data_IF_539613462336
#
_entry.id   IF_539613462336
#
_cell.length_a   1.000
_cell.length_b   1.000
_cell.length_c   1.000
_cell.angle_alpha   90.00
_cell.angle_beta   90.00
_cell.angle_gamma   90.00
#
_symmetry.space_group_name_H-M   'P 1'
#
loop_
_entity.id
_entity.type
_entity.pdbx_description
1 polymer ?
#
# COMPACT_ATOMS: atom_id res chain seq x y z
N UNK A 1 21.13 75.83 25.62
CA UNK A 1 21.00 74.55 26.41
C UNK A 1 20.66 73.48 24.89
N UNK A 2 21.20 73.04 24.49
CA UNK A 2 21.40 71.99 23.69
C UNK A 2 20.88 70.29 23.77
N UNK A 3 19.34 70.09 23.61
CA UNK A 3 19.22 68.98 23.78
C UNK A 3 19.57 68.21 22.66
N UNK A 4 20.46 67.36 22.44
CA UNK A 4 21.09 66.08 21.89
C UNK A 4 19.11 64.86 21.78
N UNK A 5 18.52 64.93 21.00
CA UNK A 5 17.86 63.38 21.11
C UNK A 5 18.85 62.35 20.62
N UNK A 6 19.10 61.40 21.24
CA UNK A 6 19.55 60.03 21.04
C UNK A 6 18.56 58.92 20.57
N UNK A 7 17.93 59.16 18.99
CA UNK A 7 17.51 57.77 18.60
C UNK A 7 18.06 56.26 18.66
N UNK A 8 17.60 55.77 19.81
CA UNK A 8 17.83 54.45 19.89
C UNK A 8 16.94 53.65 18.52
N UNK A 9 17.51 52.82 17.74
CA UNK A 9 16.98 52.21 16.83
C UNK A 9 16.90 50.74 17.39
N UNK A 10 15.45 50.22 17.48
CA UNK A 10 15.78 49.07 18.05
C UNK A 10 15.55 48.33 16.63
N UNK A 11 16.62 47.96 16.14
CA UNK A 11 16.55 46.47 15.75
C UNK A 11 16.02 45.25 16.43
N UNK A 12 14.40 45.13 16.09
CA UNK A 12 13.81 43.62 16.13
C UNK A 12 14.32 42.70 15.41
N UNK A 13 15.57 42.26 15.66
CA UNK A 13 16.20 40.84 15.47
C UNK A 13 14.69 40.04 15.26
N UNK A 14 13.79 39.57 14.37
CA UNK A 14 12.84 39.04 14.27
C UNK A 14 13.51 37.19 13.90
N UNK A 15 13.75 36.39 15.57
CA UNK A 15 13.51 35.29 15.26
C UNK A 15 13.10 34.41 14.33
N UNK A 16 13.90 33.69 13.43
CA UNK A 16 13.12 32.59 12.54
C UNK A 16 12.17 31.83 13.07
N UNK A 17 10.73 32.42 13.39
CA UNK A 17 9.72 30.76 13.70
C UNK A 17 10.51 29.51 13.95
N UNK A 18 10.82 29.12 14.58
CA UNK A 18 11.60 27.43 14.53
C UNK A 18 10.11 26.95 13.89
N UNK A 19 10.51 26.36 12.85
CA UNK A 19 10.05 25.79 11.98
C UNK A 19 9.37 24.76 12.75
N UNK A 20 7.60 24.18 12.91
CA UNK A 20 6.57 23.99 13.54
C UNK A 20 7.22 22.55 12.47
N UNK A 21 7.27 21.35 13.31
CA UNK A 21 7.46 20.56 12.91
C UNK A 21 6.33 19.84 11.73
N UNK A 22 6.33 20.18 10.65
CA UNK A 22 4.83 19.85 9.95
C UNK A 22 4.37 18.40 9.99
N UNK A 23 3.35 17.48 10.40
CA UNK A 23 3.35 16.00 10.53
C UNK A 23 2.61 15.91 9.41
N UNK A 24 2.42 15.29 8.42
CA UNK A 24 1.96 14.73 7.45
C UNK A 24 1.16 13.10 7.71
N UNK A 25 0.12 12.70 7.63
CA UNK A 25 -0.48 11.80 8.20
C UNK A 25 -1.52 10.86 6.96
N UNK A 26 -0.72 9.60 6.41
CA UNK A 26 -0.51 8.76 5.50
C UNK A 26 -1.54 7.74 5.77
N UNK A 27 -2.22 7.66 5.50
CA UNK A 27 -3.23 6.08 5.25
C UNK A 27 -3.02 5.43 3.85
N UNK A 28 -2.14 4.24 4.14
CA UNK A 28 -1.30 3.63 3.61
C UNK A 28 -2.07 1.70 3.36
N UNK A 29 -2.13 1.68 2.28
CA UNK A 29 -2.35 0.18 2.07
C UNK A 29 -0.71 -0.99 2.92
N UNK A 30 -1.54 -1.64 3.07
CA UNK A 30 -0.27 -2.41 4.12
C UNK A 30 0.86 -3.20 3.45
N UNK A 31 0.60 -3.50 1.77
CA UNK A 31 1.64 -3.64 1.07
C UNK A 31 2.53 -2.29 0.40
N UNK A 32 2.34 -1.68 0.71
CA UNK A 32 3.24 -0.03 0.40
C UNK A 32 4.29 0.04 2.17
N UNK A 33 4.25 -0.48 3.15
CA UNK A 33 5.28 -0.45 4.39
C UNK A 33 6.64 0.13 3.93
N UNK A 34 7.29 -0.84 3.36
CA UNK A 34 8.51 -0.97 3.25
C UNK A 34 8.96 -0.10 2.20
N UNK A 35 8.22 0.25 0.93
CA UNK A 35 8.57 1.18 0.04
C UNK A 35 8.18 2.74 0.32
N UNK A 36 6.84 2.85 1.11
CA UNK A 36 6.73 4.03 1.75
C UNK A 36 7.27 4.52 3.14
N UNK A 37 7.99 3.93 3.71
CA UNK A 37 9.66 3.74 4.79
C UNK A 37 10.13 4.37 4.37
N UNK A 38 10.48 3.53 2.97
CA UNK A 38 11.93 4.38 3.02
C UNK A 38 11.67 5.76 2.00
N UNK A 39 10.44 6.24 1.33
CA UNK A 39 10.28 7.41 0.85
C UNK A 39 9.62 8.24 1.77
N UNK A 40 9.83 8.23 2.69
CA UNK A 40 9.24 8.93 4.03
C UNK A 40 10.58 9.40 4.59
N UNK A 41 11.41 8.12 5.14
CA UNK A 41 12.74 8.99 4.93
C UNK A 41 13.53 9.79 3.85
N UNK A 42 13.62 9.63 2.87
CA UNK A 42 14.09 10.33 1.47
C UNK A 42 13.16 12.06 1.65
N UNK A 43 12.27 11.88 1.63
CA UNK A 43 10.88 12.74 1.41
C UNK A 43 11.95 14.00 3.18
N UNK A 44 11.71 13.08 4.03
CA UNK A 44 12.02 14.35 5.55
C UNK A 44 13.27 14.35 5.38
N UNK A 45 14.10 13.95 4.60
CA UNK A 45 15.37 14.55 4.03
C UNK A 45 15.64 15.52 3.18
N UNK A 46 14.56 16.22 2.25
CA UNK A 46 15.18 16.81 1.11
C UNK A 46 14.06 18.54 1.96
N UNK A 47 12.83 17.55 2.58
CA UNK A 47 11.92 18.80 3.61
C UNK A 47 12.12 18.77 4.98
N UNK A 48 13.26 19.31 5.34
CA UNK A 48 13.80 19.49 6.66
C UNK A 48 12.27 19.78 7.90
N UNK A 49 11.94 20.01 8.79
CA UNK A 49 10.80 19.87 9.54
C UNK A 49 9.53 19.53 8.77
N UNK A 50 9.42 18.43 7.67
CA UNK A 50 8.42 18.15 7.72
C UNK A 50 8.18 16.17 8.31
N UNK A 51 7.78 15.86 9.09
CA UNK A 51 7.43 14.17 9.48
C UNK A 51 6.36 13.49 9.09
N UNK A 52 6.29 12.57 8.44
CA UNK A 52 5.76 11.68 7.73
C UNK A 52 5.63 10.61 9.04
N UNK A 53 4.03 10.00 9.41
CA UNK A 53 3.29 9.34 9.85
C UNK A 53 2.26 8.33 9.14
N UNK A 54 2.42 7.35 9.34
CA UNK A 54 1.70 6.04 8.69
C UNK A 54 0.25 5.55 9.83
N UNK A 55 -0.66 5.45 9.30
CA UNK A 55 -1.68 4.58 9.27
C UNK A 55 -1.59 3.35 8.38
N UNK A 56 -1.36 1.78 8.80
CA UNK A 56 -0.61 1.20 7.53
C UNK A 56 -2.14 0.00 7.79
N UNK A 57 -3.09 -0.26 7.26
CA UNK A 57 -4.05 -1.38 7.05
C UNK A 57 -4.15 -1.78 5.96
N UNK A 58 -5.50 -2.55 5.41
CA UNK A 58 -6.33 -3.09 4.83
C UNK A 58 -6.61 -1.71 3.82
N UNK A 59 -7.18 -1.47 2.60
CA UNK A 59 -7.12 -0.08 1.82
C UNK A 59 -8.88 -0.56 2.56
N UNK A 60 -9.85 -1.06 2.08
CA UNK A 60 -11.19 -0.70 2.78
C UNK A 60 -11.54 -0.87 4.21
N UNK A 61 -10.51 -0.91 5.15
CA UNK A 61 -10.55 -0.42 6.55
C UNK A 61 -9.97 1.01 6.59
N UNK A 62 -9.18 1.89 5.75
CA UNK A 62 -8.68 2.32 5.76
C UNK A 62 -9.84 3.39 5.16
N UNK A 63 -10.02 3.34 4.41
CA UNK A 63 -11.16 4.25 3.71
C UNK A 63 -12.65 4.40 4.26
N UNK A 64 -12.95 3.09 5.46
CA UNK A 64 -14.05 3.47 6.44
C UNK A 64 -13.42 4.39 7.34
N UNK A 65 -12.51 4.45 8.19
CA UNK A 65 -11.83 5.18 8.99
C UNK A 65 -12.15 6.93 8.12
N UNK A 66 -11.48 6.75 7.26
CA UNK A 66 -11.36 8.18 6.65
C UNK A 66 -12.87 8.63 6.68
N UNK A 67 -14.12 7.58 6.04
CA UNK A 67 -15.32 8.27 5.39
C UNK A 67 -15.78 8.29 7.27
N UNK A 68 -15.80 7.93 8.06
CA UNK A 68 -16.08 8.42 9.38
C UNK A 68 -14.76 9.47 10.32
N UNK A 69 -14.13 10.22 9.73
CA UNK A 69 -14.14 11.13 10.14
C UNK A 69 -12.15 11.37 10.05
N UNK A 70 -11.26 10.20 10.17
CA UNK A 70 -10.42 9.68 10.73
C UNK A 70 -9.27 11.12 10.27
N UNK A 71 -8.51 11.61 10.88
CA UNK A 71 -7.74 12.45 10.01
C UNK A 71 -6.79 12.12 9.49
N UNK A 72 -6.85 12.08 8.16
CA UNK A 72 -5.75 11.87 7.28
C UNK A 72 -5.67 12.88 5.99
N UNK A 73 -3.92 12.96 5.61
CA UNK A 73 -4.04 14.13 5.15
C UNK A 73 -3.87 13.07 3.69
N UNK A 74 -3.30 12.07 3.76
CA UNK A 74 -3.07 11.38 2.11
C UNK A 74 -3.53 10.04 2.30
N UNK A 75 -4.33 9.90 1.30
CA UNK A 75 -4.41 7.86 1.05
C UNK A 75 -4.17 7.39 -0.19
N UNK A 76 -3.27 6.59 0.30
CA UNK A 76 -2.85 5.61 -0.82
C UNK A 76 -3.27 4.43 -0.80
N UNK A 77 -4.19 3.75 -1.82
CA UNK A 77 -4.92 2.73 -1.95
C UNK A 77 -3.89 1.60 -3.33
N UNK A 78 -4.23 0.18 -2.67
CA UNK A 78 -3.66 -1.25 -3.16
C UNK A 78 -4.64 -1.56 -4.59
N UNK A 79 -5.84 -0.72 -4.89
CA UNK A 79 -6.94 -0.51 -6.05
C UNK A 79 -7.34 1.04 -6.35
N UNK A 80 -8.20 0.91 -7.34
CA UNK A 80 -8.82 2.19 -7.61
C UNK A 80 -9.85 2.36 -7.04
N UNK A 81 -10.55 1.01 -7.18
CA UNK A 81 -12.29 0.68 -6.05
C UNK A 81 -12.24 1.61 -5.59
N UNK A 82 -11.40 1.46 -4.38
CA UNK A 82 -11.75 1.97 -2.84
C UNK A 82 -11.34 3.71 -2.94
N UNK A 83 -10.70 3.66 -4.06
CA UNK A 83 -9.90 5.61 -3.99
C UNK A 83 -11.14 6.16 -4.80
N UNK A 84 -11.42 5.52 -5.54
CA UNK A 84 -12.91 5.84 -6.37
C UNK A 84 -14.25 6.10 -5.41
N UNK A 85 -14.47 5.18 -4.53
CA UNK A 85 -15.38 5.65 -3.34
C UNK A 85 -15.14 6.83 -2.60
N UNK A 86 -13.75 6.98 -2.30
CA UNK A 86 -14.13 8.55 -1.59
C UNK A 86 -13.70 9.33 -2.43
N UNK A 87 -13.43 9.36 -3.69
CA UNK A 87 -13.57 10.53 -4.32
C UNK A 87 -15.59 10.96 -4.96
N UNK A 88 -15.84 9.67 -4.77
CA UNK A 88 -17.27 9.93 -4.83
C UNK A 88 -18.30 10.56 -3.84
N UNK A 89 -17.52 10.23 -2.49
CA UNK A 89 -17.88 10.91 -1.09
C UNK A 89 -17.38 12.00 -0.94
N UNK A 90 -16.57 12.81 -2.00
CA UNK A 90 -15.94 14.00 -1.88
C UNK A 90 -15.11 13.86 -0.35
N UNK A 91 -14.32 12.89 -0.40
CA UNK A 91 -13.60 12.55 0.89
C UNK A 91 -11.95 12.70 0.41
N UNK A 92 -11.52 12.63 -1.10
CA UNK A 92 -10.17 12.71 -1.76
C UNK A 92 -10.52 13.53 -3.23
N UNK A 93 -9.24 14.25 -2.69
CA UNK A 93 -9.07 14.87 -4.50
C UNK A 93 -9.04 13.87 -5.42
N UNK A 94 -8.78 14.62 -6.76
CA UNK A 94 -8.29 13.84 -7.83
C UNK A 94 -7.24 13.04 -7.82
N UNK A 95 -7.44 11.67 -8.18
CA UNK A 95 -6.44 10.75 -7.49
C UNK A 95 -5.04 10.32 -8.81
N UNK A 96 -3.92 10.08 -8.59
CA UNK A 96 -2.87 9.65 -9.66
C UNK A 96 -2.60 8.53 -9.03
N UNK A 97 -2.49 7.25 -10.27
CA UNK A 97 -1.90 6.07 -10.33
C UNK A 97 -0.63 5.85 -10.26
N UNK A 98 0.41 5.73 -8.66
CA UNK A 98 1.56 6.08 -8.61
C UNK A 98 2.37 4.86 -8.37
N UNK A 99 2.08 3.44 -8.87
CA UNK A 99 2.76 2.87 -8.94
C UNK A 99 1.64 1.45 -9.65
N UNK A 100 2.29 0.05 -10.14
CA UNK A 100 1.82 -1.25 -10.51
C UNK A 100 2.33 -2.14 -9.69
N UNK A 101 1.32 -3.00 -9.26
CA UNK A 101 2.18 -4.24 -8.80
C UNK A 101 0.88 -5.85 -9.33
N UNK A 102 2.10 -6.92 -9.04
CA UNK A 102 1.51 -8.16 -9.71
C UNK A 102 1.26 -9.20 -8.84
N UNK A 103 0.30 -9.69 -8.45
CA UNK A 103 -0.28 -11.15 -7.45
C UNK A 103 0.83 -11.76 -8.43
N UNK A 104 1.21 -12.84 -6.61
CA UNK A 104 2.16 -13.55 -7.02
C UNK A 104 1.63 -14.98 -6.46
N UNK A 105 1.61 -16.18 -6.39
CA UNK A 105 1.36 -17.15 -5.38
C UNK A 105 2.94 -17.35 -4.41
N UNK A 106 2.22 -17.30 -2.87
CA UNK A 106 3.11 -17.97 -2.17
C UNK A 106 2.97 -18.91 -1.71
N UNK A 107 3.97 -19.90 -1.55
CA UNK A 107 3.70 -21.13 -1.12
C UNK A 107 5.22 -21.54 -0.04
N UNK A 108 4.84 -22.28 1.43
CA UNK A 108 5.50 -22.28 2.40
C UNK A 108 6.43 -23.60 1.72
N UNK A 109 7.88 -23.62 2.79
CA UNK A 109 9.16 -23.98 2.00
C UNK A 109 9.00 -25.74 1.69
N UNK A 110 7.82 -25.77 3.26
CA UNK A 110 7.99 -26.95 2.98
C UNK A 110 6.56 -27.97 1.78
N UNK A 111 6.22 -27.59 1.21
CA UNK A 111 4.82 -27.56 0.50
C UNK A 111 5.10 -27.30 -0.70
N UNK A 112 6.50 -26.76 -0.99
CA UNK A 112 6.92 -26.63 -2.46
C UNK A 112 7.12 -27.14 -3.59
N UNK A 113 7.09 -28.42 -2.92
CA UNK A 113 7.36 -30.16 -3.71
C UNK A 113 6.27 -30.33 -4.29
N UNK A 114 5.21 -30.05 -3.82
CA UNK A 114 3.67 -30.18 -4.25
C UNK A 114 2.75 -28.78 -4.27
N UNK A 115 2.90 -27.74 -4.42
CA UNK A 115 1.87 -27.17 -5.03
C UNK A 115 2.99 -26.14 -5.22
N UNK A 116 3.42 -26.26 -7.13
CA UNK A 116 4.08 -25.44 -8.17
C UNK A 116 3.41 -24.76 -8.74
N UNK A 117 2.15 -24.23 -8.73
CA UNK A 117 1.49 -23.31 -9.78
C UNK A 117 -0.13 -23.30 -9.05
N UNK A 118 -0.71 -22.70 -9.88
CA UNK A 118 -2.65 -22.09 -9.61
C UNK A 118 -3.37 -23.72 -9.63
N UNK A 119 -2.21 -24.38 -10.89
CA UNK A 119 -3.07 -26.44 -10.64
C UNK A 119 -3.37 -26.79 -9.26
N UNK A 120 -2.11 -26.57 -8.93
CA UNK A 120 -1.88 -27.65 -7.52
C UNK A 120 -2.72 -26.92 -6.37
N UNK A 121 -3.22 -25.85 -6.57
CA UNK A 121 -3.97 -25.29 -5.49
C UNK A 121 -5.69 -26.56 -4.85
N UNK A 122 -6.04 -26.75 -5.50
CA UNK A 122 -7.48 -27.53 -5.41
C UNK A 122 -6.30 -29.00 -4.78
N UNK A 123 -5.24 -29.50 -4.79
CA UNK A 123 -4.51 -30.06 -3.58
C UNK A 123 -3.97 -30.17 -2.44
N UNK A 124 -4.14 -28.49 -2.37
CA UNK A 124 -3.40 -27.62 -0.86
C UNK A 124 -4.10 -28.02 0.23
N UNK A 125 -4.00 -28.23 1.57
CA UNK A 125 -4.47 -28.75 2.86
C UNK A 125 -5.45 -27.65 3.19
N UNK A 126 -4.37 -26.53 3.19
CA UNK A 126 -4.63 -25.24 3.76
C UNK A 126 -4.24 -24.07 3.22
N UNK A 127 -5.03 -23.24 2.47
CA UNK A 127 -4.54 -22.36 1.09
C UNK A 127 -5.25 -20.79 2.51
N UNK A 128 -4.70 -19.85 2.45
CA UNK A 128 -5.30 -18.17 3.43
C UNK A 128 -5.17 -17.21 2.13
N UNK A 129 -6.11 -16.81 1.99
CA UNK A 129 -6.29 -14.88 0.92
C UNK A 129 -6.84 -14.08 1.79
N UNK A 130 -7.11 -13.09 1.19
CA UNK A 130 -7.63 -11.58 1.57
C UNK A 130 -9.14 -11.77 1.90
N UNK A 131 -9.85 -10.99 2.58
CA UNK A 131 -11.60 -11.25 2.38
C UNK A 131 -11.64 -10.83 0.95
N UNK A 132 -12.97 -10.71 1.11
CA UNK A 132 -13.59 -9.87 -0.65
C UNK A 132 -13.33 -9.03 -0.67
N UNK A 133 -13.63 -7.94 0.32
CA UNK A 133 -13.48 -6.59 0.38
C UNK A 133 -12.03 -5.88 0.47
N UNK A 134 -11.07 -6.96 0.61
CA UNK A 134 -9.83 -6.45 0.52
C UNK A 134 -9.56 -6.56 -0.75
N UNK A 135 -8.23 -5.46 -1.36
CA UNK A 135 -7.68 -5.77 -2.86
C UNK A 135 -7.04 -7.18 -3.24
N UNK A 136 -6.41 -7.61 -2.52
CA UNK A 136 -5.88 -8.84 -3.12
C UNK A 136 -6.80 -10.08 -2.94
N UNK A 137 -7.71 -9.56 -1.97
CA UNK A 137 -8.55 -10.94 -1.67
C UNK A 137 -9.87 -10.78 -3.10
N UNK A 138 -10.34 -9.54 -3.49
CA UNK A 138 -10.45 -9.45 -4.60
C UNK A 138 -9.83 -10.03 -5.84
N UNK A 139 -8.50 -9.48 -6.03
CA UNK A 139 -7.66 -10.10 -7.08
C UNK A 139 -7.73 -11.14 -6.81
N UNK A 140 -7.33 -11.83 -6.22
CA UNK A 140 -7.35 -13.91 -5.88
C UNK A 140 -8.65 -14.45 -6.52
N UNK A 141 -9.77 -13.80 -6.01
CA UNK A 141 -10.94 -15.03 -7.18
C UNK A 141 -11.29 -13.83 -8.49
N UNK A 142 -10.84 -13.18 -8.69
CA UNK A 142 -10.58 -12.71 -10.20
C UNK A 142 -9.59 -13.77 -10.90
N UNK A 143 -8.06 -14.00 -10.25
CA UNK A 143 -7.55 -14.75 -10.77
C UNK A 143 -7.54 -16.54 -11.14
N UNK A 144 -8.76 -16.93 -10.03
CA UNK A 144 -9.58 -17.87 -9.19
C UNK A 144 -10.32 -18.13 -10.88
N UNK A 145 -11.12 -17.27 -10.90
CA UNK A 145 -12.23 -16.95 -12.41
C UNK A 145 -11.83 -17.61 -13.35
N UNK A 146 -10.57 -16.51 -13.74
CA UNK A 146 -9.56 -16.64 -15.59
C UNK A 146 -9.39 -18.08 -15.29
N UNK A 147 -8.30 -18.56 -13.94
CA UNK A 147 -7.83 -20.35 -14.04
C UNK A 147 -9.20 -21.21 -13.97
N UNK A 148 -10.13 -20.78 -13.53
CA UNK A 148 -11.26 -21.76 -14.16
C UNK A 148 -11.45 -22.24 -15.56
N UNK A 149 -11.60 -21.02 -16.57
CA UNK A 149 -11.62 -21.68 -17.83
C UNK A 149 -10.47 -22.45 -18.49
N UNK A 150 -9.08 -22.34 -17.37
CA UNK A 150 -7.90 -23.20 -18.37
C UNK A 150 -7.95 -24.30 -17.70
N UNK A 151 -8.56 -24.76 -16.02
CA UNK A 151 -8.27 -25.70 -15.43
C UNK A 151 -9.43 -26.49 -15.06
N UNK A 152 -10.89 -26.06 -15.85
CA UNK A 152 -11.96 -26.54 -15.82
C UNK A 152 -13.05 -25.68 -14.81
N UNK A 153 -14.48 -25.25 -15.16
CA UNK A 153 -15.47 -24.43 -14.91
C UNK A 153 -15.53 -24.40 -12.92
N UNK A 154 -14.73 -26.02 -12.24
CA UNK A 154 -15.02 -26.29 -10.80
C UNK A 154 -14.24 -25.79 -9.88
N UNK A 155 -13.21 -24.96 -10.88
CA UNK A 155 -11.51 -24.81 -10.24
C UNK A 155 -11.81 -24.23 -8.95
N UNK A 156 -12.31 -22.87 -9.75
CA UNK A 156 -11.99 -21.90 -8.19
C UNK A 156 -13.09 -22.38 -6.73
N UNK A 157 -14.55 -23.42 -7.03
CA UNK A 157 -14.95 -24.01 -6.05
C UNK A 157 -14.15 -25.00 -5.32
N UNK A 158 -13.37 -25.57 -5.97
CA UNK A 158 -12.38 -26.82 -5.72
C UNK A 158 -11.18 -25.98 -4.63
N UNK A 159 -10.52 -24.82 -5.38
CA UNK A 159 -9.70 -23.80 -4.45
C UNK A 159 -10.40 -23.17 -3.01
N UNK A 160 -11.16 -22.64 -3.17
CA UNK A 160 -12.25 -22.11 -2.41
C UNK A 160 -12.74 -23.44 -1.07
N UNK A 161 -12.77 -24.23 -1.36
CA UNK A 161 -13.27 -25.10 -0.56
C UNK A 161 -11.87 -25.78 0.28
N UNK A 162 -10.62 -25.12 0.03
CA UNK A 162 -9.00 -25.72 1.10
C UNK A 162 -8.71 -23.65 1.31
N UNK A 163 -9.60 -23.27 1.71
CA UNK A 163 -9.27 -21.60 2.10
C UNK A 163 -9.67 -21.76 4.02
N UNK A 164 -8.81 -22.14 4.58
CA UNK A 164 -9.35 -22.02 6.26
C UNK A 164 -8.61 -20.69 6.69
N UNK A 165 -8.91 -19.51 5.96
CA UNK A 165 -8.89 -17.97 6.33
C UNK A 165 -9.05 -16.76 5.23
N UNK A 166 -9.82 -15.64 5.88
CA UNK A 166 -9.34 -14.45 4.85
C UNK A 166 -9.48 -13.74 5.87
N UNK A 167 -8.26 -12.60 5.04
CA UNK A 167 -7.19 -11.78 6.27
C UNK A 167 -7.61 -10.47 5.41
N UNK A 168 -7.75 -9.75 6.97
CA UNK A 168 -8.16 -8.24 6.18
C UNK A 168 -7.20 -7.44 5.79
N UNK A 169 -6.02 -7.87 5.46
CA UNK A 169 -4.89 -7.41 4.55
C UNK A 169 -4.21 -8.02 4.33
N UNK A 170 -3.08 -7.85 2.65
CA UNK A 170 -2.18 -8.85 2.44
C UNK A 170 -1.10 -9.14 3.04
N UNK A 171 -0.47 -8.26 4.38
CA UNK A 171 0.20 -9.11 5.38
C UNK A 171 0.32 -9.47 6.25
N UNK A 172 -1.40 -9.98 6.31
CA UNK A 172 -1.82 -10.76 7.57
C UNK A 172 -1.90 -12.34 6.37
N UNK A 173 -1.99 -12.49 5.29
CA UNK A 173 -1.97 -13.60 4.21
C UNK A 173 -0.01 -13.97 4.19
N UNK A 174 0.29 -13.08 3.58
CA UNK A 174 1.69 -13.05 3.73
C UNK A 174 2.36 -13.82 5.30
N UNK A 175 2.11 -13.59 6.40
CA UNK A 175 2.48 -13.98 7.73
C UNK A 175 2.36 -15.27 8.11
N UNK A 176 0.75 -15.92 7.74
CA UNK A 176 0.25 -16.67 7.92
C UNK A 176 0.89 -18.19 6.94
N UNK A 177 1.16 -17.79 5.82
CA UNK A 177 2.02 -18.46 4.98
C UNK A 177 3.78 -18.50 5.34
N UNK A 178 3.96 -17.57 5.51
CA UNK A 178 5.78 -17.89 6.27
C UNK A 178 5.30 -18.45 7.73
N UNK A 179 4.48 -18.35 8.81
CA UNK A 179 4.85 -19.24 9.46
C UNK A 179 4.36 -20.51 9.92
N UNK A 180 3.58 -20.95 8.43
CA UNK A 180 3.33 -22.43 8.06
C UNK A 180 2.17 -23.15 8.44
N UNK A 181 1.18 -21.85 8.78
CA UNK A 181 -0.31 -21.82 9.47
C UNK A 181 -0.98 -22.04 8.50
N UNK A 182 -0.61 -22.12 6.74
CA UNK A 182 -1.36 -22.09 5.67
C UNK A 182 0.12 -22.56 4.61
N UNK A 183 -0.35 -23.39 3.85
CA UNK A 183 0.41 -23.98 2.52
C UNK A 183 0.62 -22.70 1.84
N UNK A 184 -0.29 -21.81 1.20
CA UNK A 184 -0.51 -21.02 0.17
C UNK A 184 -1.12 -19.87 0.47
N UNK A 185 -0.96 -19.16 -0.36
CA UNK A 185 -1.89 -17.53 -0.21
C UNK A 185 -1.31 -16.92 -1.47
N UNK A 186 -2.19 -15.86 -2.34
CA UNK A 186 -1.70 -14.84 -2.92
C UNK A 186 -1.51 -13.59 -2.31
N UNK A 187 -0.41 -13.14 -2.76
CA UNK A 187 -0.25 -11.80 -2.41
C UNK A 187 0.51 -10.96 -3.47
N UNK A 188 1.06 -9.86 -3.45
CA UNK A 188 1.66 -8.67 -3.89
C UNK A 188 3.35 -9.52 -4.47
N UNK A 189 3.88 -9.46 -5.33
CA UNK A 189 5.20 -9.57 -5.68
C UNK A 189 6.12 -9.02 -4.41
N UNK A 190 6.02 -7.65 -4.13
CA UNK A 190 6.75 -6.83 -3.03
C UNK A 190 6.85 -7.09 -2.08
N UNK A 191 5.17 -7.68 -1.47
CA UNK A 191 5.51 -8.29 -0.43
C UNK A 191 5.96 -10.04 0.15
N UNK A 192 6.06 -10.48 -1.63
CA UNK A 192 6.81 -11.41 -1.22
C UNK A 192 8.19 -11.71 -1.38
N UNK A 193 8.75 -10.60 -2.37
CA UNK A 193 10.22 -10.09 -2.03
C UNK A 193 10.52 -9.99 -0.36
N UNK A 194 9.74 -9.47 0.67
CA UNK A 194 10.18 -9.19 1.78
C UNK A 194 9.97 -10.70 2.57
N UNK A 195 9.93 -11.70 1.96
CA UNK A 195 9.59 -13.23 3.00
C UNK A 195 10.13 -14.24 1.95
N UNK A 196 10.73 -13.74 1.18
CA UNK A 196 12.08 -14.95 0.19
C UNK A 196 12.65 -15.84 0.87
N UNK A 197 13.25 -15.77 1.71
CA UNK A 197 14.13 -16.45 2.61
C UNK A 197 13.08 -17.89 3.43
N UNK A 198 11.88 -17.49 3.22
CA UNK A 198 10.90 -18.44 4.14
C UNK A 198 9.89 -18.81 3.65
N UNK A 199 10.05 -18.20 1.84
CA UNK A 199 8.94 -18.82 1.20
C UNK A 199 9.09 -19.00 -0.25
N UNK A 200 8.86 -19.86 -0.98
CA UNK A 200 8.73 -20.00 -2.88
C UNK A 200 7.84 -19.33 -3.05
N UNK A 201 8.09 -18.50 -4.05
CA UNK A 201 7.29 -17.41 -4.98
C UNK A 201 7.34 -18.07 -6.64
N UNK A 202 5.90 -18.30 -6.49
CA UNK A 202 5.34 -18.59 -8.46
C UNK A 202 4.60 -17.58 -8.66
N UNK A 203 5.43 -17.32 -9.90
CA UNK A 203 4.81 -16.35 -11.11
C UNK A 203 3.21 -16.66 -11.34
N UNK A 204 2.81 -16.31 -11.73
CA UNK A 204 1.14 -17.00 -11.88
C UNK A 204 1.36 -15.83 -13.56
N UNK A 205 0.88 -16.68 -14.47
CA UNK A 205 0.80 -16.64 -16.05
C UNK A 205 0.35 -15.01 -15.98
N UNK A 206 0.99 -14.32 -17.03
CA UNK A 206 0.28 -13.21 -17.38
C UNK A 206 -0.82 -13.19 -17.84
N UNK A 207 -2.12 -14.01 -18.65
CA UNK A 207 -3.52 -14.39 -19.39
C UNK A 207 -4.11 -14.98 -17.76
N UNK A 208 -3.26 -15.42 -16.85
CA UNK A 208 -4.74 -15.33 -15.46
C UNK A 208 -4.89 -14.47 -14.34
N UNK A 209 -3.11 -13.52 -14.59
CA UNK A 209 -3.27 -12.50 -13.53
C UNK A 209 -3.58 -11.49 -13.65
N UNK A 210 -3.93 -10.49 -12.41
CA UNK A 210 -4.04 -9.22 -12.87
C UNK A 210 -3.22 -8.13 -12.74
N UNK A 211 -3.11 -6.80 -13.07
CA UNK A 211 -2.35 -5.72 -13.12
C UNK A 211 -3.06 -4.85 -11.65
N UNK A 212 -2.44 -4.86 -10.48
CA UNK A 212 -3.53 -4.03 -9.42
C UNK A 212 -2.32 -2.50 -9.75
N UNK A 213 -3.50 -1.46 -9.68
CA UNK A 213 -3.32 -0.24 -9.85
C UNK A 213 -3.08 0.31 -8.23
N UNK A 214 -2.31 1.16 -7.85
CA UNK A 214 -2.08 2.00 -6.63
C UNK A 214 -2.47 3.35 -6.73
N UNK A 215 -3.56 3.98 -6.52
CA UNK A 215 -3.98 5.39 -7.00
C UNK A 215 -3.28 5.77 -5.59
N UNK A 216 -3.21 7.28 -5.67
CA UNK A 216 -2.94 8.18 -4.11
C UNK A 216 -3.26 9.61 -4.50
N UNK A 217 -4.02 10.23 -3.60
CA UNK A 217 -4.92 11.71 -3.27
C UNK A 217 -4.70 12.08 -1.80
N UNK A 218 -4.43 13.58 -1.64
CA UNK A 218 -4.58 14.53 -0.63
C UNK A 218 -6.74 13.95 -0.55
N UNK A 219 -6.44 13.99 1.23
CA UNK A 219 -8.22 13.57 1.59
C UNK A 219 -8.58 15.18 1.41
N UNK A 220 -10.15 15.45 1.01
CA UNK A 220 -10.03 16.70 1.50
C UNK A 220 -10.70 17.28 3.11
N UNK A 221 -10.13 16.58 3.75
CA UNK A 221 -9.92 16.52 5.27
C UNK A 221 -8.33 16.87 5.74
N UNK A 222 -7.55 17.25 4.72
CA UNK A 222 -6.32 17.48 5.12
C UNK A 222 -6.09 18.02 5.65
N UNK A 223 -5.13 18.26 7.47
CA UNK A 223 -4.83 19.23 7.90
C UNK A 223 -3.64 19.77 7.69
N UNK A 224 -2.82 19.57 6.72
CA UNK A 224 -1.74 19.87 6.42
C UNK A 224 -1.93 19.53 4.67
N UNK A 225 -2.34 20.54 3.86
CA UNK A 225 -2.92 20.11 2.82
C UNK A 225 -1.51 20.49 1.49
N UNK A 226 -0.87 21.51 2.01
CA UNK A 226 0.20 22.11 1.40
C UNK A 226 1.16 20.73 1.42
N UNK A 227 1.92 20.52 3.18
CA UNK A 227 2.68 19.24 2.82
C UNK A 227 2.43 17.85 2.32
N UNK A 228 0.91 17.69 2.55
CA UNK A 228 0.75 16.72 2.14
C UNK A 228 1.08 16.45 0.29
N UNK A 229 -0.11 17.53 -0.27
CA UNK A 229 0.44 17.65 -2.06
C UNK A 229 2.26 17.58 -2.11
N UNK A 230 3.06 18.09 -0.93
CA UNK A 230 4.45 18.36 -1.78
C UNK A 230 4.61 16.71 -1.52
N UNK A 231 4.09 15.51 0.06
CA UNK A 231 4.64 14.30 -0.45
C UNK A 231 3.99 13.54 -1.42
N UNK A 232 3.01 14.30 -1.86
CA UNK A 232 2.20 13.24 -3.42
C UNK A 232 3.67 13.65 -4.25
N UNK A 233 3.56 14.77 -4.28
CA UNK A 233 4.26 15.56 -5.70
C UNK A 233 5.81 14.58 -5.53
N UNK A 234 6.10 13.99 -4.33
CA UNK A 234 7.80 13.21 -4.21
C UNK A 234 7.51 12.29 -4.59
N UNK A 235 6.16 11.60 -4.07
CA UNK A 235 6.20 9.65 -4.63
C UNK A 235 5.99 9.58 -5.93
N UNK A 236 5.53 10.58 -6.79
CA UNK A 236 5.30 10.98 -8.11
C UNK A 236 6.98 11.11 -8.75
N UNK A 237 7.39 11.92 -8.12
CA UNK A 237 8.64 12.38 -8.57
C UNK A 237 10.09 11.27 -8.84
N UNK A 238 10.94 11.39 -10.44
CA UNK A 238 12.32 10.77 -10.14
C UNK A 238 12.62 9.99 -9.21
N UNK A 239 12.77 10.60 -7.95
CA UNK A 239 13.53 9.87 -6.87
C UNK A 239 12.19 8.85 -6.31
N UNK A 240 11.21 9.85 -6.17
CA UNK A 240 10.19 8.91 -5.29
C UNK A 240 10.21 7.29 -6.26
N UNK A 241 9.56 7.13 -7.72
CA UNK A 241 9.68 6.33 -8.36
C UNK A 241 10.64 5.58 -8.54
N UNK A 242 11.96 5.78 -8.49
CA UNK A 242 13.05 4.92 -8.37
C UNK A 242 13.20 4.61 -7.19
N UNK A 243 12.96 4.94 -5.77
CA UNK A 243 12.28 4.24 -4.55
C UNK A 243 11.51 3.31 -4.69
N UNK A 244 10.25 3.30 -5.75
CA UNK A 244 9.18 2.72 -5.47
C UNK A 244 9.97 1.41 -6.41
N UNK A 245 10.40 1.94 -7.49
CA UNK A 245 10.85 0.44 -8.21
C UNK A 245 12.20 -0.25 -7.72
N UNK A 246 12.66 0.07 -6.75
CA UNK A 246 13.84 -0.72 -5.89
C UNK A 246 13.22 -1.33 -4.97
N UNK A 247 11.88 -1.35 -4.60
CA UNK A 247 10.45 -1.79 -3.52
C UNK A 247 10.18 -2.84 -4.80
N UNK A 248 10.54 -3.28 -5.73
CA UNK A 248 9.69 -4.07 -6.56
C UNK A 248 8.16 -3.54 -7.25
N UNK A 249 7.84 -2.35 -7.87
CA UNK A 249 6.78 -1.74 -8.05
C UNK A 249 7.30 -1.36 -9.14
N UNK A 250 6.29 -1.36 -10.52
CA UNK A 250 6.13 -1.32 -11.34
C UNK A 250 5.56 0.54 -11.85
N UNK A 251 6.31 0.63 -12.93
CA UNK A 251 6.17 2.87 -12.79
C UNK A 251 4.29 2.23 -13.58
N UNK A 252 3.82 3.31 -13.22
CA UNK A 252 2.02 3.68 -13.46
C UNK A 252 2.36 3.23 -15.19
#
# INVERSE_FOLDING_TARGET
SLVVLLCICLNACARPEAARDEQVVVFAAASLRDAFGALARDFERVRPGTKVTFNLGGTQQLRTQIEHGAAADVFASADTRHMDELVRASRASAPVVFAKNEPVLVVAKESAATIRGLSDLPHAKRIVIGATEVPIGRYTLQILDSASARFGADFRARVEARIVSRELNVRQVLAKVSLGEAQAGIVYRTDAMSAVDSLSIVTIPADLNVVAEYPIAVTTQAKRPVAARAFVDFVLSPDGQRALRRAGFVAP
#
